data_IF_267155211017
#
_entry.id   IF_267155211017
#
_cell.length_a   1.000
_cell.length_b   1.000
_cell.length_c   1.000
_cell.angle_alpha   90.00
_cell.angle_beta   90.00
_cell.angle_gamma   90.00
#
_symmetry.space_group_name_H-M   'P 1'
#
loop_
_entity.id
_entity.type
_entity.pdbx_description
1 polymer ?
#
# COMPACT_ATOMS: atom_id res chain seq x y z
N UNK A 1 -35.93 -17.34 -1.37
CA UNK A 1 -35.94 -16.57 -0.60
C UNK A 1 -34.73 -17.12 -0.39
N UNK A 2 -33.38 -16.93 -0.17
CA UNK A 2 -32.02 -17.20 -0.13
C UNK A 2 -31.95 -17.17 1.18
N UNK A 3 -31.57 -18.49 1.94
CA UNK A 3 -30.98 -18.77 3.22
C UNK A 3 -29.94 -17.89 3.70
N UNK A 4 -29.41 -17.37 4.28
CA UNK A 4 -28.28 -16.90 5.21
C UNK A 4 -26.99 -17.63 4.42
N UNK A 5 -26.92 -18.85 4.64
CA UNK A 5 -26.24 -20.14 4.15
C UNK A 5 -25.68 -19.73 2.63
N UNK A 6 -26.78 -20.16 1.86
CA UNK A 6 -26.43 -19.37 0.32
C UNK A 6 -25.64 -18.64 -0.13
N UNK A 7 -25.89 -17.75 0.72
CA UNK A 7 -25.24 -16.23 0.55
C UNK A 7 -23.42 -16.17 1.02
N UNK A 8 -23.34 -17.11 1.96
CA UNK A 8 -22.31 -17.27 2.20
C UNK A 8 -21.32 -17.66 1.04
N UNK A 9 -22.03 -19.21 0.90
CA UNK A 9 -21.38 -20.00 -0.43
C UNK A 9 -20.68 -19.12 -1.87
N UNK A 10 -21.60 -18.68 -2.40
CA UNK A 10 -21.35 -17.35 -3.55
C UNK A 10 -20.49 -17.00 -3.13
N UNK A 11 -20.37 -15.80 -2.19
CA UNK A 11 -18.64 -14.72 -2.03
C UNK A 11 -18.20 -15.54 -1.10
N UNK A 12 -17.85 -16.68 -0.71
CA UNK A 12 -16.71 -17.42 -0.01
C UNK A 12 -15.09 -16.81 -1.28
N UNK A 13 -15.93 -17.71 -2.37
CA UNK A 13 -14.45 -17.19 -3.37
C UNK A 13 -13.70 -15.60 -3.27
N UNK A 14 -14.60 -14.52 -2.99
CA UNK A 14 -14.62 -13.40 -2.60
C UNK A 14 -13.65 -13.46 -1.49
N UNK A 15 -13.81 -13.93 -0.51
CA UNK A 15 -13.21 -13.73 0.56
C UNK A 15 -13.95 -12.93 1.79
N UNK A 16 -15.20 -13.96 1.92
CA UNK A 16 -16.27 -13.78 2.58
C UNK A 16 -16.41 -14.82 4.11
N UNK A 17 -16.19 -14.31 4.68
CA UNK A 17 -16.11 -15.08 5.93
C UNK A 17 -16.71 -14.93 7.21
N UNK A 18 -16.88 -15.30 8.49
CA UNK A 18 -17.35 -15.73 9.68
C UNK A 18 -17.89 -13.88 10.27
N UNK A 19 -16.62 -13.42 10.28
CA UNK A 19 -16.79 -12.29 10.94
C UNK A 19 -17.26 -11.21 10.18
N UNK A 20 -17.34 -11.15 9.07
CA UNK A 20 -17.59 -10.45 7.64
C UNK A 20 -19.53 -10.82 7.91
N UNK A 21 -19.69 -12.34 7.99
CA UNK A 21 -21.17 -12.76 8.24
C UNK A 21 -21.78 -12.27 9.81
N UNK A 22 -21.13 -11.95 10.97
CA UNK A 22 -21.66 -11.02 11.98
C UNK A 22 -21.77 -10.27 12.23
N UNK A 23 -20.27 -9.08 11.46
CA UNK A 23 -20.83 -7.83 10.85
C UNK A 23 -21.85 -7.33 10.26
N UNK A 24 -22.35 -8.33 9.07
CA UNK A 24 -23.37 -8.34 8.57
C UNK A 24 -25.19 -8.67 8.73
N UNK A 25 -24.79 -8.96 9.88
CA UNK A 25 -26.08 -10.07 10.42
C UNK A 25 -27.20 -8.87 10.99
N UNK A 26 -26.93 -7.27 12.00
CA UNK A 26 -27.92 -6.43 11.68
C UNK A 26 -28.68 -5.63 10.57
N UNK A 27 -28.00 -6.09 9.33
CA UNK A 27 -28.49 -5.63 7.92
C UNK A 27 -29.20 -6.64 7.00
N UNK A 28 -28.80 -7.56 7.42
CA UNK A 28 -29.94 -9.43 7.01
C UNK A 28 -30.97 -8.83 7.40
N UNK A 29 -31.20 -8.62 8.88
CA UNK A 29 -32.49 -8.49 9.40
C UNK A 29 -33.17 -6.83 9.25
N UNK A 30 -33.01 -6.38 8.31
CA UNK A 30 -33.64 -5.25 7.86
C UNK A 30 -33.79 -5.60 6.10
N UNK A 31 -33.54 -6.74 5.54
CA UNK A 31 -33.77 -6.95 4.27
C UNK A 31 -32.55 -6.65 3.24
N UNK A 32 -31.61 -6.51 3.71
CA UNK A 32 -30.18 -5.90 2.89
C UNK A 32 -29.24 -7.23 2.35
N UNK A 33 -28.90 -7.39 1.29
CA UNK A 33 -28.10 -7.97 0.51
C UNK A 33 -26.47 -8.22 0.59
N UNK A 34 -25.87 -9.08 0.89
CA UNK A 34 -24.42 -8.66 0.98
C UNK A 34 -23.98 -8.69 -0.02
N UNK A 35 -22.78 -8.03 -0.32
CA UNK A 35 -21.98 -7.44 -1.45
C UNK A 35 -20.73 -7.01 -1.68
N UNK A 36 -19.69 -7.60 -2.58
CA UNK A 36 -18.53 -7.28 -2.87
C UNK A 36 -18.31 -5.43 -3.28
N UNK A 37 -17.64 -4.77 -3.16
CA UNK A 37 -17.68 -3.16 -4.37
C UNK A 37 -16.09 -3.90 -5.05
N UNK A 38 -16.54 -4.28 -6.40
CA UNK A 38 -15.90 -4.74 -7.23
C UNK A 38 -15.26 -3.59 -8.15
N UNK A 39 -15.77 -2.42 -8.49
CA UNK A 39 -15.64 -1.22 -9.26
C UNK A 39 -16.24 0.10 -8.18
N UNK A 40 -15.82 1.28 -8.33
CA UNK A 40 -16.40 2.31 -7.76
C UNK A 40 -16.18 3.09 -9.09
N UNK A 41 -17.36 4.14 -9.82
CA UNK A 41 -17.25 5.29 -10.43
C UNK A 41 -18.16 7.00 -9.81
N UNK A 42 -18.02 7.71 -10.35
CA UNK A 42 -18.83 8.93 -9.91
C UNK A 42 -20.02 8.67 -9.26
N UNK A 43 -20.37 8.54 -8.27
CA UNK A 43 -22.08 8.29 -7.56
C UNK A 43 -22.76 7.19 -7.46
N UNK A 44 -21.51 6.23 -8.20
CA UNK A 44 -22.27 4.69 -8.16
C UNK A 44 -20.89 4.01 -8.10
N UNK A 45 -20.92 2.38 -8.06
CA UNK A 45 -20.43 1.57 -7.76
C UNK A 45 -20.93 0.01 -8.48
N UNK A 46 -19.95 -0.54 -9.08
CA UNK A 46 -20.33 -2.12 -9.34
C UNK A 46 -20.25 -2.90 -8.00
N UNK A 47 -21.38 -3.64 -7.43
CA UNK A 47 -21.52 -4.39 -6.53
C UNK A 47 -21.66 -6.08 -6.57
N UNK A 48 -20.75 -6.67 -6.45
CA UNK A 48 -20.99 -8.30 -6.53
C UNK A 48 -21.98 -8.62 -5.48
N UNK A 49 -22.90 -9.34 -5.89
CA UNK A 49 -23.65 -10.09 -4.53
C UNK A 49 -23.78 -11.39 -4.78
N UNK A 50 -24.58 -12.21 -4.09
CA UNK A 50 -25.04 -13.79 -4.23
C UNK A 50 -25.75 -14.02 -5.35
N UNK A 51 -26.86 -12.95 -5.61
CA UNK A 51 -27.54 -12.94 -7.09
C UNK A 51 -26.57 -12.23 -8.28
N UNK A 52 -25.52 -12.61 -8.50
CA UNK A 52 -24.63 -11.26 -9.40
C UNK A 52 -24.24 -10.07 -9.11
N UNK A 53 -23.50 -9.20 -10.11
CA UNK A 53 -22.97 -8.13 -9.82
C UNK A 53 -24.35 -6.94 -10.47
N UNK A 54 -24.69 -5.93 -9.72
CA UNK A 54 -25.75 -5.39 -9.51
C UNK A 54 -24.97 -3.63 -9.60
N UNK A 55 -25.50 -2.62 -10.07
CA UNK A 55 -25.02 -1.98 -10.08
C UNK A 55 -25.70 -0.29 -9.00
N UNK A 56 -25.12 -0.35 -8.07
CA UNK A 56 -25.96 0.43 -7.25
C UNK A 56 -25.20 1.84 -6.74
N UNK A 57 -26.11 3.05 -6.59
CA UNK A 57 -26.10 4.38 -5.98
C UNK A 57 -25.31 4.25 -4.53
N UNK A 58 -24.49 5.49 -4.36
CA UNK A 58 -23.60 5.63 -3.18
C UNK A 58 -24.18 7.00 -2.75
N UNK A 59 -25.06 7.28 -2.93
CA UNK A 59 -25.47 8.84 -2.01
C UNK A 59 -25.69 8.68 -0.27
N UNK A 60 -25.69 7.11 -0.33
CA UNK A 60 -25.79 7.29 1.45
C UNK A 60 -24.25 6.77 1.86
N UNK A 61 -23.56 6.78 0.95
CA UNK A 61 -22.11 6.46 1.52
C UNK A 61 -21.49 6.84 0.90
N UNK A 62 -21.25 8.45 0.75
CA UNK A 62 -20.54 9.58 0.35
C UNK A 62 -20.78 10.49 1.32
N UNK A 63 -19.59 10.51 2.36
CA UNK A 63 -19.90 11.39 3.18
C UNK A 63 -18.49 12.57 2.71
N UNK A 64 -19.21 13.36 3.28
CA UNK A 64 -17.97 14.86 3.21
C UNK A 64 -16.26 15.12 3.77
N UNK A 65 -15.95 13.75 4.16
CA UNK A 65 -14.89 12.65 4.28
C UNK A 65 -14.28 11.78 3.16
N UNK A 66 -13.52 12.50 2.46
CA UNK A 66 -12.78 11.31 1.29
C UNK A 66 -12.11 10.11 1.69
N UNK A 67 -11.87 10.11 3.01
CA UNK A 67 -11.13 9.07 3.37
C UNK A 67 -12.19 7.84 3.72
N UNK A 68 -13.40 8.28 4.10
CA UNK A 68 -14.47 7.37 4.55
C UNK A 68 -15.81 6.90 3.28
N UNK A 69 -15.33 7.77 1.48
CA UNK A 69 -15.86 7.23 0.79
C UNK A 69 -15.83 5.66 0.61
N UNK A 70 -16.55 5.09 -0.01
CA UNK A 70 -16.72 3.98 -0.54
C UNK A 70 -15.67 3.34 -1.66
N UNK A 71 -15.46 2.19 -1.63
CA UNK A 71 -13.68 2.09 -2.80
C UNK A 71 -14.06 0.45 -2.91
N UNK A 72 -12.61 0.13 -4.31
CA UNK A 72 -13.06 -1.13 -4.50
C UNK A 72 -12.18 -1.43 -3.22
N UNK A 73 -12.88 -3.13 -3.32
CA UNK A 73 -12.95 -4.02 -2.15
C UNK A 73 -13.60 -4.22 -0.71
N UNK A 74 -14.36 -2.94 -0.75
CA UNK A 74 -15.12 -2.62 0.64
C UNK A 74 -16.25 -3.82 0.20
N UNK A 75 -16.92 -4.05 1.63
CA UNK A 75 -18.19 -5.44 1.88
C UNK A 75 -19.22 -4.34 2.32
N UNK A 76 -20.40 -4.34 1.76
CA UNK A 76 -21.42 -3.49 1.12
C UNK A 76 -22.83 -4.23 1.60
N UNK A 77 -23.90 -3.29 2.04
CA UNK A 77 -24.93 -3.56 2.39
C UNK A 77 -26.15 -3.41 1.49
N UNK A 78 -26.55 -3.73 0.53
CA UNK A 78 -27.06 -2.97 -0.76
C UNK A 78 -28.55 -3.55 -0.71
N UNK A 79 -29.31 -2.75 -1.46
CA UNK A 79 -30.49 -2.95 -1.63
C UNK A 79 -30.99 -4.33 -2.42
N UNK A 80 -31.84 -5.14 -1.81
CA UNK A 80 -32.11 -6.47 -2.69
C UNK A 80 -32.87 -6.48 -4.23
N UNK A 81 -33.58 -4.94 -4.04
CA UNK A 81 -34.39 -4.76 -5.58
C UNK A 81 -34.19 -3.16 -5.57
N UNK A 82 -34.37 -2.94 -6.83
CA UNK A 82 -35.25 -1.23 -7.02
C UNK A 82 -34.47 -1.16 -8.05
N UNK A 83 -34.91 -0.06 -8.97
CA UNK A 83 -34.21 0.68 -10.15
C UNK A 83 -34.21 2.51 -9.89
N UNK A 84 -33.03 3.06 -9.15
CA UNK A 84 -31.90 2.67 -9.09
C UNK A 84 -31.77 1.83 -7.74
N UNK A 85 -30.74 0.49 -7.41
CA UNK A 85 -30.34 -0.03 -6.02
C UNK A 85 -29.32 1.05 -5.15
N UNK A 86 -29.76 1.09 -4.36
CA UNK A 86 -28.91 2.10 -2.91
C UNK A 86 -27.97 0.92 -2.18
N UNK A 87 -26.08 1.54 -2.28
CA UNK A 87 -25.49 0.84 -0.94
C UNK A 87 -26.02 1.43 0.31
N UNK A 88 -26.64 1.17 1.42
CA UNK A 88 -26.95 1.89 2.41
C UNK A 88 -26.45 2.06 3.63
N UNK A 89 -25.00 1.26 3.47
CA UNK A 89 -23.75 1.18 4.32
C UNK A 89 -22.96 -0.10 3.56
N UNK A 90 -21.53 0.48 4.35
CA UNK A 90 -20.41 -0.20 4.30
C UNK A 90 -20.04 -0.81 5.60
N UNK A 91 -19.45 -2.43 5.27
CA UNK A 91 -18.73 -2.67 6.39
C UNK A 91 -17.24 -2.46 7.61
N UNK A 92 -17.15 -2.33 8.42
CA UNK A 92 -15.83 -2.01 8.67
C UNK A 92 -14.56 -2.37 8.19
N UNK A 93 -13.96 -1.68 7.80
CA UNK A 93 -12.79 -2.11 7.18
C UNK A 93 -11.26 -2.42 8.16
N UNK A 94 -11.21 -3.90 7.49
CA UNK A 94 -10.05 -3.81 8.31
C UNK A 94 -8.90 -3.66 8.11
N UNK A 95 -8.72 -3.09 6.62
CA UNK A 95 -7.37 -2.91 6.18
C UNK A 95 -7.60 -1.72 4.89
N UNK A 96 -7.09 -0.44 4.45
CA UNK A 96 -7.26 0.35 3.66
C UNK A 96 -6.26 0.88 2.97
N UNK A 97 -5.33 1.17 1.71
CA UNK A 97 -4.76 1.77 1.03
C UNK A 97 -5.01 3.09 0.56
N UNK A 98 -4.21 4.06 1.43
CA UNK A 98 -4.58 5.93 1.45
C UNK A 98 -3.68 6.51 0.81
N UNK A 99 -3.94 7.49 -0.06
CA UNK A 99 -3.01 8.37 -1.12
C UNK A 99 -3.54 9.49 -0.67
N UNK A 100 -2.36 9.98 -0.51
CA UNK A 100 -2.68 11.87 -0.74
C UNK A 100 -3.16 12.84 -1.73
N UNK A 101 -3.93 13.04 -2.09
CA UNK A 101 -4.48 13.56 -3.19
C UNK A 101 -3.52 15.30 -3.37
N UNK A 102 -2.83 15.55 -4.49
CA UNK A 102 -2.42 16.88 -5.49
C UNK A 102 -3.24 18.16 -4.92
N UNK A 103 -4.90 17.85 -4.47
CA UNK A 103 -5.64 19.15 -4.65
C UNK A 103 -5.09 20.16 -3.06
N UNK A 104 -5.21 21.52 -3.38
CA UNK A 104 -5.10 22.05 -2.41
C UNK A 104 -5.98 21.80 -0.56
N UNK A 105 -6.04 20.81 -1.29
CA UNK A 105 -7.28 20.75 0.61
C UNK A 105 -5.62 19.12 1.14
N UNK A 106 -5.12 18.60 0.26
CA UNK A 106 -4.73 17.67 0.73
C UNK A 106 -5.62 16.80 1.59
N UNK A 107 -6.44 16.22 0.91
CA UNK A 107 -7.19 15.10 1.45
C UNK A 107 -6.98 13.90 1.13
N UNK A 108 -7.29 12.62 2.04
CA UNK A 108 -6.69 11.09 1.61
C UNK A 108 -7.43 10.65 0.90
N UNK A 109 -7.39 9.82 0.20
CA UNK A 109 -7.84 8.74 -0.87
C UNK A 109 -8.36 7.60 -0.61
N UNK A 110 -8.88 6.97 -0.69
CA UNK A 110 -8.92 5.54 -0.31
C UNK A 110 -8.91 5.09 -1.68
N UNK A 111 -7.85 3.96 -2.10
CA UNK A 111 -7.76 3.37 -3.23
C UNK A 111 -8.38 1.99 -3.64
N UNK A 112 -8.33 1.22 -1.82
CA UNK A 112 -8.59 -0.28 -2.08
C UNK A 112 -8.29 -0.48 -0.56
N UNK A 113 -9.72 -1.10 -0.29
CA UNK A 113 -9.98 -1.70 1.50
C UNK A 113 -10.18 -3.56 1.81
N UNK A 114 -10.46 -3.57 2.33
CA UNK A 114 -9.74 -5.23 3.11
C UNK A 114 -8.82 -5.71 2.05
N UNK A 115 -7.93 -5.40 1.94
CA UNK A 115 -6.71 -6.27 1.25
C UNK A 115 -5.71 -7.02 2.25
N UNK A 116 -5.65 -7.89 2.13
CA UNK A 116 -4.66 -9.05 3.34
C UNK A 116 -3.38 -9.11 3.01
N UNK A 117 -2.99 -8.96 1.45
CA UNK A 117 -2.16 -9.15 1.00
C UNK A 117 -1.03 -7.79 0.12
N UNK A 118 -0.20 -7.28 0.35
CA UNK A 118 0.28 -6.41 -0.45
C UNK A 118 1.55 -7.11 -1.24
N UNK A 119 1.66 -7.29 -2.53
CA UNK A 119 2.39 -7.97 -3.12
C UNK A 119 3.67 -6.94 -4.14
N UNK A 120 4.69 -6.63 -3.18
CA UNK A 120 5.99 -6.21 -3.66
C UNK A 120 6.73 -6.35 -4.90
N UNK A 121 6.40 -5.89 -5.74
CA UNK A 121 7.23 -6.33 -7.37
C UNK A 121 8.24 -5.87 -7.09
N UNK A 122 9.23 -6.58 -7.06
CA UNK A 122 10.81 -6.18 -7.62
C UNK A 122 11.82 -6.70 -9.06
N UNK A 123 11.81 -5.79 -9.70
CA UNK A 123 12.36 -6.63 -10.70
C UNK A 123 14.11 -6.87 -10.71
N UNK A 124 14.00 -7.97 -10.85
CA UNK A 124 15.45 -8.70 -10.72
C UNK A 124 16.14 -7.96 -12.39
N UNK A 125 15.31 -7.77 -13.40
CA UNK A 125 16.54 -7.23 -14.29
C UNK A 125 17.05 -6.05 -14.20
N UNK A 126 17.27 -5.47 -13.31
CA UNK A 126 17.54 -4.12 -12.82
C UNK A 126 18.53 -3.82 -11.11
N UNK A 127 19.35 -3.38 -11.20
CA UNK A 127 19.56 -2.76 -9.88
C UNK A 127 19.04 -3.26 -9.28
N UNK A 128 18.78 -3.60 -7.80
CA UNK A 128 17.96 -3.46 -6.66
C UNK A 128 18.05 -1.76 -6.03
N UNK A 129 16.76 -1.14 -5.89
CA UNK A 129 16.47 -0.22 -5.06
C UNK A 129 16.11 -0.61 -3.66
N UNK A 130 16.63 -1.12 -2.81
CA UNK A 130 16.42 -1.33 -1.52
C UNK A 130 16.02 -0.11 -0.36
N UNK A 131 15.96 0.90 -0.53
CA UNK A 131 15.06 2.36 -0.28
C UNK A 131 14.01 2.17 -0.74
N UNK A 132 13.50 1.88 -1.68
CA UNK A 132 12.36 2.00 -2.81
C UNK A 132 12.01 0.44 -1.99
N UNK A 133 12.39 -0.60 -1.74
CA UNK A 133 11.57 -1.94 -1.30
C UNK A 133 11.34 -1.33 0.48
N UNK A 134 11.96 -0.53 0.98
CA UNK A 134 11.95 -0.42 2.37
C UNK A 134 10.55 1.01 2.35
N UNK A 135 10.57 1.49 1.36
CA UNK A 135 9.63 2.55 1.06
C UNK A 135 8.12 1.59 0.75
N UNK A 136 7.71 0.55 -0.40
CA UNK A 136 6.75 -0.09 -0.29
C UNK A 136 6.56 -0.46 0.82
N UNK A 137 7.44 -1.44 1.41
CA UNK A 137 6.95 -2.52 3.09
C UNK A 137 6.30 -1.24 3.87
N UNK A 138 7.31 0.25 3.92
CA UNK A 138 6.02 0.86 5.28
C UNK A 138 5.18 1.21 4.75
N UNK A 139 4.48 1.36 3.18
CA UNK A 139 3.64 1.44 2.20
C UNK A 139 2.22 0.05 3.15
N UNK A 140 2.96 -0.90 2.83
CA UNK A 140 2.14 -2.12 2.60
C UNK A 140 1.66 -2.32 4.48
N UNK A 141 2.74 -2.48 5.39
CA UNK A 141 2.39 -1.79 6.78
C UNK A 141 1.11 -1.16 7.34
N UNK A 142 1.31 0.13 7.15
CA UNK A 142 0.71 1.50 6.80
C UNK A 142 -1.24 1.22 6.52
N UNK A 143 -1.22 0.89 5.86
CA UNK A 143 -2.31 -0.17 5.01
C UNK A 143 -3.17 -1.21 5.88
N UNK A 144 -2.33 -2.03 7.06
CA UNK A 144 -2.37 -3.21 7.80
C UNK A 144 -2.31 -4.53 7.34
N UNK A 145 -1.64 -4.66 5.57
CA UNK A 145 -2.03 -5.36 4.58
C UNK A 145 -0.67 -6.20 5.00
N UNK A 146 -0.05 -6.86 4.72
CA UNK A 146 0.93 -7.86 5.28
C UNK A 146 1.34 -7.87 4.03
N UNK A 147 3.04 -7.41 3.70
CA UNK A 147 3.56 -7.10 2.87
C UNK A 147 3.89 -8.66 2.16
N UNK A 148 4.40 -9.02 1.22
CA UNK A 148 5.00 -9.96 0.19
C UNK A 148 5.93 -9.38 -0.77
N UNK A 149 7.41 -9.72 -0.54
CA UNK A 149 8.31 -8.94 -1.69
C UNK A 149 8.76 -10.18 -2.66
N UNK A 150 7.86 -9.55 -4.12
CA UNK A 150 8.26 -10.29 -5.23
C UNK A 150 9.34 -10.03 -6.36
N UNK A 151 10.00 -11.19 -6.08
CA UNK A 151 11.38 -10.99 -6.98
C UNK A 151 11.31 -11.19 -8.44
N UNK A 152 10.53 -10.48 -9.33
CA UNK A 152 9.86 -10.63 -10.70
C UNK A 152 11.37 -10.68 -11.36
N UNK A 153 10.98 -11.88 -12.87
CA UNK A 153 11.89 -11.97 -13.45
C UNK A 153 13.01 -12.83 -13.24
N UNK A 154 12.69 -13.89 -12.33
CA UNK A 154 13.98 -14.44 -11.45
C UNK A 154 14.38 -15.46 -12.82
N UNK A 155 14.12 -15.15 -14.05
CA UNK A 155 14.66 -15.97 -14.71
C UNK A 155 16.15 -15.68 -15.33
N UNK A 156 16.17 -13.94 -15.27
CA UNK A 156 17.15 -13.28 -15.76
C UNK A 156 18.23 -13.52 -14.59
N UNK A 157 18.10 -13.98 -13.60
CA UNK A 157 19.35 -14.15 -12.65
C UNK A 157 19.39 -15.75 -12.48
N UNK A 158 20.08 -16.49 -13.64
CA UNK A 158 20.71 -17.94 -13.90
C UNK A 158 21.60 -18.40 -12.66
N UNK A 159 22.56 -17.64 -12.29
CA UNK A 159 23.39 -18.11 -11.07
C UNK A 159 22.45 -18.03 -9.78
N UNK A 160 22.21 -19.65 -9.63
CA UNK A 160 21.63 -19.80 -7.75
C UNK A 160 22.39 -18.91 -6.97
N UNK A 161 23.78 -19.02 -6.72
CA UNK A 161 24.49 -17.92 -5.68
C UNK A 161 24.48 -16.99 -5.59
N UNK A 162 24.27 -15.84 -7.01
CA UNK A 162 24.22 -14.26 -7.42
C UNK A 162 22.65 -14.29 -6.80
N UNK A 163 21.58 -15.46 -6.84
CA UNK A 163 19.92 -15.22 -6.99
C UNK A 163 19.83 -15.37 -5.50
N UNK A 164 20.45 -16.19 -4.73
CA UNK A 164 20.29 -16.40 -3.10
C UNK A 164 20.83 -14.71 -2.29
N UNK A 165 22.09 -14.20 -3.16
CA UNK A 165 22.42 -13.29 -2.14
C UNK A 165 21.57 -11.72 -2.33
N UNK A 166 21.05 -11.78 -3.76
CA UNK A 166 19.91 -10.96 -3.93
C UNK A 166 18.56 -10.91 -3.45
N UNK A 167 18.50 -12.02 -2.91
CA UNK A 167 17.22 -12.33 -1.97
C UNK A 167 17.60 -12.27 -0.81
N UNK A 168 18.77 -12.74 -0.15
CA UNK A 168 19.35 -12.16 1.01
C UNK A 168 19.72 -10.51 1.60
N UNK A 169 19.90 -9.87 0.53
CA UNK A 169 19.95 -8.48 1.06
C UNK A 169 18.46 -7.24 0.84
N UNK A 170 17.16 -8.08 0.25
CA UNK A 170 16.14 -7.91 0.15
C UNK A 170 15.81 -8.34 1.61
N UNK A 171 15.43 -9.50 1.89
CA UNK A 171 15.48 -9.85 3.63
C UNK A 171 16.12 -8.93 4.29
N UNK A 172 17.35 -8.12 4.42
CA UNK A 172 18.23 -7.42 5.45
C UNK A 172 17.25 -6.14 4.86
N UNK A 173 16.82 -5.71 3.77
CA UNK A 173 15.94 -4.64 3.88
C UNK A 173 14.62 -5.09 4.60
N UNK A 174 13.81 -5.70 4.66
CA UNK A 174 12.61 -6.23 5.48
C UNK A 174 12.09 -6.50 6.38
N UNK A 175 13.18 -6.97 7.34
CA UNK A 175 13.25 -7.83 8.25
C UNK A 175 11.44 -8.59 8.48
N UNK A 176 11.53 -10.09 8.88
CA UNK A 176 10.06 -10.74 8.78
C UNK A 176 8.77 -10.21 7.72
N UNK A 177 9.74 -9.69 6.30
CA UNK A 177 8.89 -10.16 5.43
C UNK A 177 9.34 -10.86 4.49
N UNK A 178 8.31 -11.49 3.95
CA UNK A 178 8.46 -12.88 2.78
C UNK A 178 8.82 -12.27 1.62
N UNK A 179 9.78 -13.21 1.28
CA UNK A 179 10.93 -12.73 0.26
C UNK A 179 10.47 -14.14 -0.61
N UNK A 180 9.91 -13.91 -2.03
CA UNK A 180 9.92 -15.02 -3.06
C UNK A 180 10.29 -14.48 -4.21
N UNK A 181 11.08 -15.15 -5.11
CA UNK A 181 11.55 -15.02 -6.33
C UNK A 181 10.66 -15.54 -6.92
N UNK A 182 10.26 -15.12 -8.09
CA UNK A 182 9.24 -15.20 -9.20
C UNK A 182 9.50 -15.28 -10.80
N UNK A 183 9.63 -16.25 -11.57
CA UNK A 183 9.22 -15.63 -13.01
C UNK A 183 8.31 -16.33 -13.99
N UNK A 184 7.04 -15.09 -14.11
CA UNK A 184 5.83 -15.00 -14.86
C UNK A 184 6.51 -15.70 -16.08
N UNK A 185 7.47 -15.11 -16.70
CA UNK A 185 8.01 -16.04 -18.23
C UNK A 185 8.22 -17.40 -17.93
N UNK A 186 8.57 -18.09 -16.86
CA UNK A 186 8.75 -19.41 -17.00
C UNK A 186 7.66 -19.87 -16.15
N UNK A 187 7.22 -19.27 -15.63
CA UNK A 187 6.23 -19.73 -14.33
C UNK A 187 6.95 -20.47 -13.10
N UNK A 188 7.90 -20.28 -12.97
CA UNK A 188 8.20 -20.65 -12.02
C UNK A 188 8.01 -19.90 -10.77
N UNK A 189 8.14 -20.48 -9.58
CA UNK A 189 7.11 -20.40 -8.26
C UNK A 189 5.64 -19.32 -8.50
N UNK A 190 5.02 -19.37 -9.06
CA UNK A 190 3.98 -18.51 -9.75
C UNK A 190 2.85 -19.19 -9.08
N UNK A 191 2.83 -20.68 -9.13
CA UNK A 191 1.96 -21.48 -8.13
C UNK A 191 2.09 -21.06 -6.64
N UNK A 192 3.39 -21.35 -6.25
CA UNK A 192 3.82 -21.07 -4.82
C UNK A 192 3.09 -19.62 -4.17
N UNK A 193 3.20 -18.59 -4.84
CA UNK A 193 2.71 -17.33 -5.05
C UNK A 193 0.97 -17.22 -4.82
N UNK A 194 0.40 -17.88 -5.71
CA UNK A 194 -0.90 -18.08 -6.10
C UNK A 194 -1.49 -18.72 -4.61
N UNK A 195 -0.84 -19.95 -3.93
CA UNK A 195 -1.30 -20.33 -2.68
C UNK A 195 -1.20 -19.73 -1.55
N UNK A 196 0.33 -18.92 -1.91
CA UNK A 196 0.30 -18.04 -0.87
C UNK A 196 -0.72 -16.73 -0.44
N UNK A 197 -1.35 -16.64 -1.56
CA UNK A 197 -2.58 -15.46 -1.55
C UNK A 197 -3.88 -16.31 -1.70
N UNK A 198 -3.68 -17.30 -1.43
CA UNK A 198 -4.90 -17.76 -1.76
C UNK A 198 -5.96 -17.60 -0.33
N UNK A 199 -7.65 -17.11 -0.82
CA UNK A 199 -8.30 -17.09 0.29
C UNK A 199 -8.44 -15.66 0.88
N UNK A 200 -7.47 -14.89 0.41
CA UNK A 200 -6.88 -13.41 0.49
C UNK A 200 -7.56 -12.47 -0.46
N UNK A 201 -7.46 -11.09 0.24
CA UNK A 201 -7.42 -9.84 -1.11
C UNK A 201 -6.30 -9.77 -1.02
N UNK A 202 -5.58 -9.51 -2.68
CA UNK A 202 -4.40 -8.72 -3.05
C UNK A 202 -4.19 -7.45 -3.95
N UNK A 203 -3.12 -6.77 -3.44
CA UNK A 203 -2.79 -5.90 -4.19
C UNK A 203 -1.71 -6.09 -4.76
N UNK A 204 -1.25 -5.15 -6.07
CA UNK A 204 0.19 -5.50 -6.70
C UNK A 204 0.90 -3.65 -6.35
N UNK A 205 1.66 -3.87 -5.83
CA UNK A 205 2.92 -2.05 -5.47
C UNK A 205 4.25 -2.54 -6.12
N UNK A 206 4.89 -1.64 -6.56
CA UNK A 206 6.32 -1.53 -7.27
C UNK A 206 6.09 -0.56 -8.18
N UNK A 207 7.46 -0.05 -8.63
CA UNK A 207 7.93 0.41 -10.20
C UNK A 207 6.94 0.16 -11.43
N UNK A 208 6.82 1.14 -11.98
CA UNK A 208 6.62 0.90 -14.00
C UNK A 208 8.18 0.54 -14.09
N UNK A 209 7.58 -0.89 -14.68
CA UNK A 209 8.70 -1.57 -15.46
C UNK A 209 8.52 -2.82 -14.56
N UNK A 210 8.69 -2.70 -13.25
CA UNK A 210 8.52 -4.18 -12.14
C UNK A 210 8.04 -5.21 -12.75
N UNK A 211 7.29 -5.51 -13.75
CA UNK A 211 6.58 -6.44 -13.96
C UNK A 211 4.83 -7.16 -13.54
N UNK A 212 4.62 -6.52 -13.14
CA UNK A 212 3.41 -6.25 -12.21
C UNK A 212 2.06 -6.31 -13.07
N UNK A 213 1.82 -6.37 -13.99
CA UNK A 213 0.89 -6.80 -14.97
C UNK A 213 1.17 -8.35 -15.66
N UNK A 214 2.37 -8.52 -16.12
CA UNK A 214 2.41 -9.80 -16.50
C UNK A 214 2.25 -10.78 -15.28
N UNK A 215 2.98 -10.53 -13.76
CA UNK A 215 2.84 -11.19 -12.52
C UNK A 215 0.88 -11.31 -12.43
N UNK A 216 0.22 -10.41 -12.74
CA UNK A 216 -1.15 -10.41 -12.24
C UNK A 216 -1.33 -11.57 -13.48
N UNK A 217 -1.34 -11.16 -14.35
CA UNK A 217 -2.01 -12.38 -15.67
C UNK A 217 -1.60 -13.79 -15.50
N UNK A 218 -0.30 -13.79 -15.26
CA UNK A 218 -0.01 -15.06 -14.66
C UNK A 218 -0.68 -15.92 -13.08
N UNK A 219 -0.80 -15.03 -12.43
CA UNK A 219 -1.92 -15.30 -11.28
C UNK A 219 -3.08 -15.73 -11.46
N UNK A 220 -3.52 -14.77 -12.61
CA UNK A 220 -4.82 -14.89 -13.34
C UNK A 220 -5.21 -16.13 -14.19
N UNK A 221 -4.00 -17.18 -14.30
CA UNK A 221 -4.18 -18.01 -15.58
C UNK A 221 -4.45 -17.32 -17.19
N UNK A 222 -4.69 -15.88 -17.25
CA UNK A 222 -5.35 -15.57 -18.08
C UNK A 222 -4.73 -14.59 -18.79
N UNK A 223 -4.84 -13.37 -19.39
CA UNK A 223 -4.76 -12.29 -20.42
C UNK A 223 -5.74 -11.32 -20.16
N UNK A 224 -5.65 -11.19 -18.54
CA UNK A 224 -6.57 -10.13 -18.34
C UNK A 224 -6.20 -9.11 -18.49
N UNK A 225 -4.83 -8.56 -17.97
CA UNK A 225 -4.25 -7.03 -18.68
C UNK A 225 -3.20 -6.56 -19.49
N UNK A 226 -3.82 -5.54 -20.37
CA UNK A 226 -3.05 -5.43 -21.03
C UNK A 226 -1.84 -5.11 -20.88
N UNK A 227 -0.85 -6.15 -20.95
CA UNK A 227 1.22 -5.53 -21.16
C UNK A 227 1.25 -4.29 -22.17
N UNK A 228 0.81 -3.39 -21.73
CA UNK A 228 1.74 -2.42 -22.63
C UNK A 228 2.96 -2.48 -22.22
N UNK A 229 3.92 -2.56 -22.80
CA UNK A 229 5.28 -2.65 -22.69
C UNK A 229 5.32 -0.81 -23.12
N UNK A 230 6.30 -0.17 -22.05
CA UNK A 230 7.08 0.98 -21.73
C UNK A 230 6.79 2.04 -22.43
N UNK A 231 5.55 2.73 -22.90
CA UNK A 231 5.57 3.89 -23.24
C UNK A 231 5.93 5.01 -22.13
N UNK A 232 7.22 5.85 -22.87
CA UNK A 232 7.77 7.03 -22.25
C UNK A 232 6.82 8.17 -23.06
N UNK A 233 6.50 9.36 -22.50
CA UNK A 233 6.52 10.20 -22.80
C UNK A 233 4.73 10.39 -23.55
N UNK A 234 3.81 10.91 -22.83
CA UNK A 234 3.58 12.60 -22.90
C UNK A 234 1.99 12.54 -21.79
N UNK A 235 2.24 12.96 -20.81
CA UNK A 235 1.16 13.58 -20.40
C UNK A 235 -0.39 13.91 -20.48
N UNK A 236 -1.24 13.06 -21.10
CA UNK A 236 -2.88 13.57 -20.97
C UNK A 236 -3.38 11.97 -22.27
N UNK A 237 -2.46 10.95 -21.55
CA UNK A 237 -3.37 9.81 -21.77
C UNK A 237 -4.60 9.25 -20.52
N UNK A 238 -5.85 9.01 -21.66
CA UNK A 238 -7.42 9.08 -21.06
C UNK A 238 -7.15 7.28 -20.73
N UNK A 239 -6.45 7.31 -19.56
CA UNK A 239 -6.66 5.85 -19.03
C UNK A 239 -8.08 5.03 -19.50
N UNK A 240 -8.59 4.08 -20.43
CA UNK A 240 -8.95 3.27 -21.12
C UNK A 240 -9.26 2.23 -20.81
N UNK A 241 -8.87 1.62 -19.26
CA UNK A 241 -8.97 0.19 -19.01
C UNK A 241 -10.18 -0.36 -18.89
N UNK A 242 -11.38 -0.86 -19.31
CA UNK A 242 -12.16 -1.05 -18.93
C UNK A 242 -12.65 -2.42 -18.46
N UNK A 243 -12.01 -2.81 -17.74
CA UNK A 243 -12.11 -4.26 -16.91
C UNK A 243 -12.25 -4.23 -15.38
N UNK A 244 -12.92 -5.11 -14.79
CA UNK A 244 -13.28 -4.68 -13.32
C UNK A 244 -12.03 -4.66 -12.35
N UNK A 245 -12.22 -3.69 -11.57
CA UNK A 245 -10.79 -3.39 -10.52
C UNK A 245 -10.32 -4.88 -9.25
N UNK A 246 -11.26 -6.13 -9.50
CA UNK A 246 -11.20 -6.86 -8.35
C UNK A 246 -11.54 -7.89 -9.68
N UNK A 247 -10.35 -8.89 -9.41
CA UNK A 247 -10.81 -10.07 -10.05
C UNK A 247 -10.37 -11.27 -9.40
N UNK A 248 -11.52 -12.26 -9.82
CA UNK A 248 -11.20 -13.27 -8.83
C UNK A 248 -9.87 -14.75 -9.08
N UNK A 249 -8.98 -14.66 -8.20
CA UNK A 249 -7.97 -15.73 -8.65
C UNK A 249 -8.61 -17.08 -8.70
N UNK A 250 -7.93 -17.87 -9.83
CA UNK A 250 -8.00 -19.22 -9.83
C UNK A 250 -7.96 -20.23 -8.44
N UNK A 251 -7.30 -19.52 -7.99
CA UNK A 251 -6.49 -21.13 -6.86
C UNK A 251 -7.72 -20.25 -5.26
N UNK A 252 -8.88 -19.39 -5.93
CA UNK A 252 -9.26 -18.78 -4.74
C UNK A 252 -8.48 -17.29 -4.43
N UNK A 253 -9.17 -16.35 -3.91
CA UNK A 253 -9.19 -15.08 -3.24
C UNK A 253 -9.54 -14.38 -4.62
N UNK A 254 -8.51 -12.44 -4.33
CA UNK A 254 -8.84 -11.94 -5.25
C UNK A 254 -7.45 -11.08 -5.72
N UNK A 255 -7.40 -10.20 -6.78
CA UNK A 255 -6.42 -9.58 -7.12
C UNK A 255 -7.21 -7.96 -7.25
N UNK A 256 -6.96 -6.80 -6.71
CA UNK A 256 -7.26 -5.60 -6.71
C UNK A 256 -6.21 -4.66 -8.17
N UNK A 257 -6.69 -4.55 -8.94
CA UNK A 257 -6.11 -3.73 -9.77
C UNK A 257 -6.75 -2.13 -9.62
N UNK A 258 -6.13 -1.19 -9.22
CA UNK A 258 -6.55 0.02 -9.47
C UNK A 258 -5.54 0.84 -9.70
N UNK A 259 -5.53 1.85 -11.23
CA UNK A 259 -4.45 2.65 -11.41
C UNK A 259 -3.52 3.90 -10.01
N UNK A 260 -4.66 3.44 -9.60
CA UNK A 260 -3.83 4.57 -8.35
C UNK A 260 -3.08 4.24 -7.43
N UNK A 261 -3.06 2.42 -7.23
CA UNK A 261 -2.14 1.80 -6.69
C UNK A 261 -0.98 1.89 -7.42
N UNK A 262 -0.74 2.31 -8.34
CA UNK A 262 0.66 1.76 -9.34
C UNK A 262 1.64 3.45 -8.86
N UNK A 263 1.23 4.17 -8.06
CA UNK A 263 1.96 5.58 -7.85
C UNK A 263 1.73 6.24 -6.36
N UNK A 264 1.40 5.07 -5.18
CA UNK A 264 1.11 5.29 -4.43
C UNK A 264 2.03 6.56 -3.48
N UNK A 265 1.87 7.04 -2.74
CA UNK A 265 2.87 8.01 -1.99
C UNK A 265 2.43 7.38 -0.13
N UNK A 266 3.21 7.89 0.22
CA UNK A 266 3.20 7.56 1.96
C UNK A 266 2.24 8.77 2.37
N UNK A 267 1.52 8.24 3.14
CA UNK A 267 0.25 9.22 3.71
C UNK A 267 0.52 8.50 5.46
N UNK A 268 0.79 9.51 5.82
CA UNK A 268 0.78 9.29 7.46
C UNK A 268 1.55 8.01 8.05
N UNK A 269 2.91 7.74 7.50
CA UNK A 269 3.13 6.55 6.87
C UNK A 269 3.89 6.34 8.55
N UNK A 270 3.55 7.28 9.51
CA UNK A 270 4.76 6.94 10.91
C UNK A 270 4.70 5.42 10.82
N UNK A 271 3.77 4.89 11.45
CA UNK A 271 3.34 3.32 12.00
C UNK A 271 4.33 2.28 10.85
N UNK A 272 3.77 2.49 9.84
CA UNK A 272 4.54 1.81 8.76
C UNK A 272 6.14 1.98 8.69
N UNK A 273 6.64 2.83 8.52
CA UNK A 273 7.43 3.35 8.71
C UNK A 273 8.68 2.88 10.31
N UNK A 274 8.03 2.35 11.25
CA UNK A 274 8.48 1.94 12.57
C UNK A 274 8.40 0.44 12.02
N UNK A 275 7.34 -0.09 11.30
CA UNK A 275 7.51 -1.20 11.55
C UNK A 275 8.68 -1.66 10.52
N UNK A 276 9.24 -1.42 9.68
CA UNK A 276 10.06 -1.24 8.86
C UNK A 276 11.65 -1.47 9.44
N UNK A 277 11.65 -0.46 10.07
CA UNK A 277 13.13 0.02 10.96
C UNK A 277 12.85 -0.73 12.10
N UNK A 278 12.48 -1.16 12.52
CA UNK A 278 11.95 -1.71 14.20
C UNK A 278 12.96 -2.16 14.99
N UNK A 279 14.22 -2.32 14.15
CA UNK A 279 15.63 -2.42 14.60
C UNK A 279 16.04 -1.02 15.25
N UNK A 280 15.79 -0.33 14.47
CA UNK A 280 16.53 1.28 14.59
C UNK A 280 15.77 1.48 15.77
N UNK A 281 14.26 1.39 15.87
CA UNK A 281 13.28 1.89 17.15
C UNK A 281 13.43 1.38 18.44
N UNK A 282 14.04 0.19 18.07
CA UNK A 282 14.53 -0.63 19.66
C UNK A 282 15.81 -0.31 19.97
N UNK A 283 16.75 0.45 19.27
CA UNK A 283 18.04 0.43 19.72
C UNK A 283 18.25 2.38 19.70
N UNK A 284 16.35 2.94 19.19
CA UNK A 284 16.77 4.62 19.55
C UNK A 284 15.98 4.60 21.29
N UNK A 285 15.54 3.41 21.91
CA UNK A 285 14.89 2.61 23.26
C UNK A 285 16.38 3.45 23.91
N UNK A 286 17.64 3.20 23.65
CA UNK A 286 18.46 3.00 24.61
C UNK A 286 19.48 4.19 24.33
N UNK A 287 18.92 5.16 23.16
CA UNK A 287 19.69 6.45 23.31
C UNK A 287 20.09 7.46 24.67
N UNK A 288 20.80 7.80 24.67
CA UNK A 288 20.84 9.05 26.22
C UNK A 288 19.50 10.46 25.96
N UNK A 289 19.01 10.77 24.61
CA UNK A 289 17.68 11.32 24.92
C UNK A 289 16.72 10.67 24.31
N UNK A 290 15.34 11.29 24.69
CA UNK A 290 14.28 10.39 23.97
C UNK A 290 13.78 11.48 22.57
N UNK A 291 14.15 12.03 22.15
CA UNK A 291 14.04 13.03 20.99
C UNK A 291 15.64 13.17 20.34
N UNK A 292 16.32 11.63 20.34
CA UNK A 292 17.66 11.55 19.41
C UNK A 292 17.41 11.95 17.35
N UNK A 293 17.47 12.83 16.89
CA UNK A 293 17.17 12.58 16.37
C UNK A 293 18.46 11.71 15.04
N UNK A 294 19.40 10.61 15.48
CA UNK A 294 20.12 9.86 15.46
C UNK A 294 21.22 10.53 14.44
N UNK A 295 21.52 11.72 14.40
CA UNK A 295 22.30 12.68 13.17
C UNK A 295 23.93 12.55 13.83
N UNK A 296 23.62 13.40 15.50
CA UNK A 296 25.44 13.86 15.66
C UNK A 296 25.28 13.32 17.22
N UNK A 297 24.44 13.39 18.28
CA UNK A 297 24.02 13.24 19.15
C UNK A 297 24.75 12.27 20.01
N UNK A 298 25.35 12.99 21.27
CA UNK A 298 26.25 12.41 22.10
C UNK A 298 25.42 11.11 23.20
N UNK A 299 26.05 9.71 23.19
CA UNK A 299 25.42 8.85 23.67
C UNK A 299 24.15 8.25 22.47
N UNK A 300 24.42 8.47 21.83
CA UNK A 300 23.41 7.81 20.50
C UNK A 300 23.68 6.47 20.45
N UNK A 301 22.62 5.25 20.75
CA UNK A 301 23.18 3.74 20.27
C UNK A 301 22.64 3.72 19.12
N UNK A 302 21.96 3.72 18.28
CA UNK A 302 21.87 4.09 17.08
C UNK A 302 23.36 4.41 16.21
N UNK A 303 23.79 5.20 16.45
CA UNK A 303 25.07 5.82 15.91
C UNK A 303 26.00 5.30 16.46
N UNK A 304 25.65 4.42 17.94
CA UNK A 304 26.78 3.00 18.29
C UNK A 304 27.27 2.05 17.31
N UNK A 305 25.94 1.66 17.26
CA UNK A 305 25.11 0.53 16.29
C UNK A 305 25.81 1.04 14.40
N UNK A 306 25.59 1.90 14.19
CA UNK A 306 26.92 2.35 12.67
C UNK A 306 28.30 1.83 12.75
N UNK A 307 28.44 2.50 14.20
CA UNK A 307 29.87 2.57 14.37
C UNK A 307 30.57 1.52 14.31
N UNK A 308 29.76 0.46 14.73
CA UNK A 308 30.39 -0.95 15.31
C UNK A 308 29.90 -2.04 14.19
N UNK A 309 29.35 -1.87 13.38
CA UNK A 309 28.54 -2.60 12.11
C UNK A 309 27.69 -3.34 12.22
N UNK A 310 27.48 -3.50 13.21
CA UNK A 310 25.78 -4.09 13.42
C UNK A 310 24.31 -3.29 13.29
N UNK A 311 24.46 -1.85 12.90
CA UNK A 311 23.08 -1.49 11.79
C UNK A 311 24.33 -0.85 10.88
N UNK A 312 23.40 -0.92 9.71
CA UNK A 312 24.49 -0.78 8.29
C UNK A 312 24.41 0.60 8.21
N UNK A 313 25.09 1.72 7.97
CA UNK A 313 24.70 3.19 7.27
C UNK A 313 23.51 3.32 6.56
N UNK A 314 23.58 2.47 5.21
CA UNK A 314 22.27 2.25 4.40
C UNK A 314 21.24 2.27 4.72
N UNK A 315 20.68 1.80 5.82
CA UNK A 315 19.43 1.34 7.06
C UNK A 315 19.04 2.67 7.41
N UNK A 316 20.12 3.55 8.61
CA UNK A 316 19.86 4.61 8.75
C UNK A 316 19.58 6.04 7.81
N UNK A 317 20.13 5.75 6.98
CA UNK A 317 20.11 6.67 6.03
C UNK A 317 18.75 6.47 5.24
N UNK A 318 18.16 5.84 5.06
CA UNK A 318 16.82 5.27 4.52
C UNK A 318 15.97 5.59 5.61
N UNK A 319 15.48 5.32 6.75
CA UNK A 319 15.20 5.29 7.92
C UNK A 319 14.85 7.24 7.93
N UNK A 320 16.56 7.31 8.17
CA UNK A 320 15.57 9.23 8.01
C UNK A 320 15.34 10.18 6.49
N UNK A 321 15.15 9.33 5.70
CA UNK A 321 14.78 9.85 4.62
C UNK A 321 13.61 9.57 4.51
N UNK A 322 12.71 8.46 4.90
CA UNK A 322 11.44 8.13 4.88
C UNK A 322 11.12 9.02 5.88
N UNK A 323 11.29 9.30 7.18
CA UNK A 323 10.91 10.34 8.47
C UNK A 323 10.79 11.44 7.66
N UNK A 324 11.61 11.94 7.22
CA UNK A 324 11.30 13.46 6.79
C UNK A 324 10.60 13.44 5.22
N UNK A 325 10.09 12.50 4.65
CA UNK A 325 9.15 12.58 3.62
C UNK A 325 7.56 12.50 4.26
N UNK A 326 7.46 11.62 5.37
CA UNK A 326 6.28 11.53 5.91
C UNK A 326 6.33 12.94 6.81
N UNK A 327 7.23 13.71 7.46
CA UNK A 327 7.02 14.61 8.31
C UNK A 327 6.65 16.15 7.07
N UNK A 328 7.03 15.98 5.36
CA UNK A 328 6.80 16.85 4.59
C UNK A 328 5.35 16.47 4.21
N UNK A 329 5.01 15.09 4.16
CA UNK A 329 3.56 14.89 3.56
C UNK A 329 2.63 15.60 4.59
N UNK A 330 2.69 15.18 6.12
CA UNK A 330 2.02 15.62 7.57
C UNK A 330 2.09 16.85 7.17
N UNK A 331 2.88 17.97 7.15
CA UNK A 331 2.86 19.24 7.22
C UNK A 331 1.93 19.95 5.88
N UNK A 332 1.78 19.21 5.10
CA UNK A 332 0.76 19.42 3.79
C UNK A 332 -0.51 19.16 4.03
N UNK A 333 -0.87 18.15 5.15
CA UNK A 333 -1.92 18.13 5.33
C UNK A 333 -2.97 18.92 6.90
N UNK A 334 -1.84 18.75 7.72
CA UNK A 334 -1.52 19.42 8.71
C UNK A 334 -1.45 20.37 9.26
N UNK A 335 -2.44 22.01 8.89
CA UNK A 335 -2.62 23.05 9.47
C UNK A 335 -1.46 23.53 10.69
N UNK A 336 -1.67 22.58 11.73
CA UNK A 336 -0.63 22.94 12.91
C UNK A 336 0.59 22.39 12.51
N UNK A 337 0.60 21.77 12.13
CA UNK A 337 2.16 21.00 11.77
C UNK A 337 2.75 21.64 10.57
N UNK A 338 2.10 22.04 9.81
CA UNK A 338 2.54 23.95 9.01
C UNK A 338 3.21 24.65 9.29
N UNK A 339 2.19 25.33 10.56
CA UNK A 339 2.77 26.38 11.27
C UNK A 339 3.94 26.03 12.13
N UNK A 340 4.12 24.62 12.58
CA UNK A 340 5.63 24.61 13.61
C UNK A 340 6.65 24.19 12.84
N UNK A 341 6.37 23.61 11.26
CA UNK A 341 7.32 23.94 10.27
C UNK A 341 8.22 24.87 9.67
N UNK A 342 6.85 25.83 9.45
CA UNK A 342 7.47 26.88 9.14
C UNK A 342 8.42 27.84 10.16
N UNK A 343 7.86 27.82 11.31
CA UNK A 343 8.23 28.55 12.36
C UNK A 343 9.89 27.73 12.78
N UNK A 344 10.24 26.36 12.41
CA UNK A 344 11.47 26.18 12.16
C UNK A 344 12.16 26.23 11.41
N UNK A 345 11.49 26.38 10.01
CA UNK A 345 12.30 26.70 8.93
C UNK A 345 12.94 28.72 9.06
N UNK A 346 11.95 28.99 10.05
CA UNK A 346 12.39 30.27 10.41
C UNK A 346 13.55 30.83 10.98
N UNK A 347 13.29 30.02 11.98
CA UNK A 347 14.56 29.74 12.90
C UNK A 347 15.82 29.14 12.45
N UNK A 348 15.54 28.09 11.75
CA UNK A 348 16.91 27.89 10.89
C UNK A 348 17.58 28.39 10.35
N UNK A 349 16.72 29.25 9.02
CA UNK A 349 16.69 30.42 8.35
C UNK A 349 17.27 31.42 9.36
N UNK A 350 17.50 31.94 9.73
CA UNK A 350 17.83 33.10 11.06
C UNK A 350 19.21 32.89 11.61
N UNK A 351 19.28 31.46 12.13
CA UNK A 351 20.51 30.73 12.53
C UNK A 351 21.55 30.92 11.63
N UNK A 352 21.09 30.12 10.27
CA UNK A 352 21.90 30.45 9.18
C UNK A 352 22.17 32.10 8.33
N UNK A 353 21.34 32.82 8.36
CA UNK A 353 21.88 34.79 8.35
C UNK A 353 22.58 34.95 9.86
N UNK A 354 22.77 34.61 11.20
CA UNK A 354 23.67 34.97 11.89
C UNK A 354 24.90 34.36 12.05
N UNK A 355 25.03 33.01 11.22
CA UNK A 355 26.10 32.57 11.22
C UNK A 355 27.09 33.11 9.82
N UNK A 356 26.15 33.38 9.10
CA UNK A 356 27.12 34.29 7.66
C UNK A 356 27.29 35.58 7.85
N UNK A 357 26.58 36.24 8.86
CA UNK A 357 26.74 37.95 9.06
C UNK A 357 28.21 37.48 10.38
N UNK A 358 28.25 36.88 10.90
CA UNK A 358 29.36 36.31 11.83
C UNK A 358 30.58 36.05 11.35
N UNK A 359 30.58 35.58 9.91
CA UNK A 359 31.56 34.99 9.34
C UNK A 359 31.87 35.91 8.09
N UNK A 360 31.39 36.52 7.86
CA UNK A 360 31.64 38.10 7.37
C UNK A 360 32.24 39.16 7.88
N UNK A 361 31.75 39.15 9.35
CA UNK A 361 32.40 40.37 10.62
C UNK A 361 33.88 39.81 11.06
N UNK A 362 34.33 38.75 10.95
CA UNK A 362 35.56 38.16 10.68
C UNK A 362 36.74 37.99 9.82
N UNK A 363 36.40 39.21 8.32
CA UNK A 363 37.45 39.27 7.35
C UNK A 363 37.32 41.01 7.61
N UNK A 364 36.74 41.83 8.59
CA UNK A 364 37.19 42.84 8.46
C UNK A 364 38.34 43.48 9.60
#
# INVERSE_FOLDING_TARGET
MNTPGDSASALAPYCWDDAWATAFAPHAAEGLVPGRVVRVDRGQCDVLTPGGLVRADTSFVTPDDPTRVICTGDWAAVDPDGDPRFVRTYLPRRTAFVRSTSSRRSEGQVLAANVDHALIAVSLAAELDLGRVERFTALAWESGAQPVLVLTKADLVEDPVIRAHLVQDVELSAPGVQVLPVSAATGEAVDVLGALVAGGTSVLLGQSGAGKSTLANALLGTDVMEVQAVRDADGKGRHTTTTRNLLALPGGGVLIDTPGLRGVGLWDAETGVGQVFSEIEELAESCRFHDCAHTAEPGCAVLAAVADGSLAQRRLDSYRKLLRENERIVAKTDARVRAELRRQWKMRGAQGRAASEAKRGRFR
#
